data_IF_465396411815
#
_entry.id   IF_465396411815
#
_cell.length_a   1.000
_cell.length_b   1.000
_cell.length_c   1.000
_cell.angle_alpha   90.00
_cell.angle_beta   90.00
_cell.angle_gamma   90.00
#
_symmetry.space_group_name_H-M   'P 1'
#
loop_
_entity.id
_entity.type
_entity.pdbx_description
1 polymer ?
#
# COMPACT_ATOMS: atom_id res chain seq x y z
N UNK A 1 -0.56 -13.21 -9.32
CA UNK A 1 0.24 -12.32 -9.71
C UNK A 1 0.84 -11.74 -8.60
N UNK A 2 0.63 -11.26 -7.42
CA UNK A 2 1.19 -11.13 -6.52
C UNK A 2 2.40 -12.23 -5.44
N UNK A 3 1.44 -13.18 -5.45
CA UNK A 3 2.54 -14.16 -4.75
C UNK A 3 3.33 -14.55 -5.33
N UNK A 4 3.26 -14.61 -6.99
CA UNK A 4 4.21 -15.57 -8.22
C UNK A 4 5.45 -14.37 -8.23
N UNK A 5 5.69 -13.29 -7.58
CA UNK A 5 6.72 -12.31 -8.14
C UNK A 5 7.08 -13.29 -6.08
N UNK A 6 6.70 -13.42 -5.55
CA UNK A 6 7.60 -13.89 -3.98
C UNK A 6 7.90 -14.73 -4.18
N UNK A 7 7.63 -16.07 -4.54
CA UNK A 7 8.01 -16.98 -5.05
C UNK A 7 9.35 -16.75 -5.99
N UNK A 8 9.18 -16.09 -7.16
CA UNK A 8 10.41 -15.91 -8.03
C UNK A 8 11.47 -15.07 -7.25
N UNK A 9 11.91 -14.25 -6.44
CA UNK A 9 12.33 -13.46 -5.80
C UNK A 9 13.21 -14.63 -4.88
N UNK A 10 12.47 -15.28 -4.00
CA UNK A 10 13.09 -16.45 -2.80
C UNK A 10 13.44 -17.42 -4.29
N UNK A 11 12.41 -18.02 -5.04
CA UNK A 11 13.87 -19.00 -5.88
C UNK A 11 15.15 -18.53 -6.83
N UNK A 12 14.85 -17.06 -7.09
CA UNK A 12 16.23 -16.34 -7.44
C UNK A 12 17.15 -16.29 -6.72
N UNK A 13 17.47 -16.27 -5.61
CA UNK A 13 18.21 -15.94 -4.51
C UNK A 13 17.65 -16.20 -3.20
N UNK A 14 18.45 -17.27 -2.38
CA UNK A 14 18.27 -17.14 -0.84
C UNK A 14 18.49 -16.16 0.09
N UNK A 15 19.90 -15.46 -0.55
CA UNK A 15 19.75 -14.48 0.11
C UNK A 15 20.03 -13.11 -0.29
N UNK A 16 18.18 -12.83 -0.84
CA UNK A 16 17.85 -11.29 -1.45
C UNK A 16 17.19 -11.40 -0.03
N UNK A 17 17.82 -9.94 0.67
CA UNK A 17 17.00 -9.57 1.99
C UNK A 17 15.62 -8.57 1.18
N UNK A 18 15.99 -7.71 0.43
CA UNK A 18 15.04 -7.05 -0.35
C UNK A 18 13.94 -7.57 -1.19
N UNK A 19 12.37 -7.64 -1.39
CA UNK A 19 11.47 -7.74 -1.86
C UNK A 19 11.36 -6.83 -3.06
N UNK A 20 12.01 -5.83 -3.48
CA UNK A 20 12.38 -4.98 -4.58
C UNK A 20 13.94 -4.92 -4.98
N UNK A 21 14.22 -5.76 -5.13
CA UNK A 21 16.20 -5.75 -5.28
C UNK A 21 16.40 -4.84 -6.75
N UNK A 22 15.55 -4.01 -7.54
CA UNK A 22 16.04 -2.85 -8.35
C UNK A 22 15.62 -1.45 -7.61
N UNK A 23 15.01 -1.83 -6.92
CA UNK A 23 14.39 -0.48 -6.35
C UNK A 23 15.80 0.47 -5.80
N UNK A 24 16.36 0.97 -6.41
CA UNK A 24 17.31 2.04 -6.11
C UNK A 24 17.35 3.00 -4.77
N UNK A 25 17.92 3.15 -4.06
CA UNK A 25 17.98 3.95 -2.97
C UNK A 25 18.73 5.44 -3.28
N UNK A 26 17.67 6.30 -3.64
CA UNK A 26 18.83 7.42 -3.79
C UNK A 26 19.18 8.06 -2.44
N UNK A 27 20.54 8.91 -2.13
CA UNK A 27 21.38 9.50 -0.86
C UNK A 27 20.34 10.57 -0.30
N UNK A 28 19.85 11.38 -0.90
CA UNK A 28 18.94 12.46 -0.01
C UNK A 28 17.37 12.46 0.02
N UNK A 29 16.79 11.21 -0.92
CA UNK A 29 15.25 11.02 -0.45
C UNK A 29 15.44 9.42 -0.13
N UNK A 30 16.23 8.58 0.07
CA UNK A 30 15.99 7.01 0.13
C UNK A 30 14.96 6.29 -0.76
N UNK A 31 14.33 5.24 -0.84
CA UNK A 31 12.95 4.91 -1.78
C UNK A 31 12.29 5.84 -2.47
N UNK A 32 11.71 6.99 -2.00
CA UNK A 32 10.62 7.46 -1.99
C UNK A 32 10.85 8.28 -3.72
N UNK A 33 11.61 8.90 -4.26
CA UNK A 33 11.57 9.25 -5.46
C UNK A 33 11.55 8.28 -6.40
N UNK A 34 11.95 6.95 -6.29
CA UNK A 34 11.85 6.07 -7.28
C UNK A 34 10.61 5.56 -7.48
N UNK A 35 9.70 5.41 -6.21
CA UNK A 35 8.52 4.86 -6.32
C UNK A 35 7.43 5.85 -7.02
N UNK A 36 7.60 7.42 -6.59
CA UNK A 36 6.52 8.15 -7.15
C UNK A 36 6.92 8.21 -8.68
N UNK A 37 8.35 8.26 -9.09
CA UNK A 37 8.81 8.16 -10.53
C UNK A 37 8.22 7.18 -11.36
N UNK A 38 8.09 5.87 -10.75
CA UNK A 38 7.37 4.60 -11.18
C UNK A 38 5.42 4.61 -10.95
N UNK A 39 5.07 4.81 -10.04
CA UNK A 39 3.77 5.48 -9.84
C UNK A 39 3.38 6.62 -10.86
N UNK A 40 4.20 7.18 -11.18
CA UNK A 40 3.38 8.18 -12.38
C UNK A 40 3.29 7.96 -13.49
N UNK A 41 4.49 7.42 -13.65
CA UNK A 41 4.33 6.13 -15.11
C UNK A 41 3.56 5.43 -14.98
N UNK A 42 3.01 4.58 -13.70
CA UNK A 42 1.97 3.76 -13.70
C UNK A 42 0.41 4.15 -14.20
N UNK A 43 0.35 5.73 -13.47
CA UNK A 43 -1.49 6.18 -13.50
C UNK A 43 -1.25 6.77 -15.31
N UNK A 44 -0.03 7.28 -15.97
CA UNK A 44 0.06 7.46 -16.97
C UNK A 44 -1.21 6.49 -18.42
N UNK A 45 -0.44 5.31 -17.81
CA UNK A 45 -0.52 4.23 -19.30
C UNK A 45 -1.95 4.08 -19.04
N UNK A 46 -2.80 4.46 -18.10
CA UNK A 46 -4.44 3.62 -18.10
C UNK A 46 -4.66 5.05 -18.14
N UNK A 47 -3.89 6.11 -18.94
CA UNK A 47 -4.77 7.80 -18.89
C UNK A 47 -5.45 8.40 -17.56
N UNK A 48 -4.80 7.55 -16.33
CA UNK A 48 -5.42 8.19 -14.79
C UNK A 48 -4.95 9.61 -14.84
N UNK A 49 -3.50 10.26 -14.80
CA UNK A 49 -2.69 10.84 -14.62
C UNK A 49 -3.61 12.52 -14.82
N UNK A 50 -3.76 12.66 -13.55
CA UNK A 50 -4.17 14.22 -13.63
C UNK A 50 -3.39 15.03 -12.61
N UNK A 51 -3.44 16.37 -12.38
CA UNK A 51 -2.36 17.35 -11.37
C UNK A 51 -3.40 16.55 -9.97
N UNK A 52 -2.57 16.76 -8.71
CA UNK A 52 -2.71 16.11 -7.73
C UNK A 52 -2.33 14.42 -7.26
N UNK A 53 -2.69 13.70 -9.02
CA UNK A 53 -2.76 12.61 -8.36
C UNK A 53 -1.45 11.73 -8.56
N UNK A 54 -1.10 11.31 -7.19
CA UNK A 54 -0.12 10.39 -7.05
C UNK A 54 -0.26 9.37 -5.78
N UNK A 55 1.22 8.79 -5.16
CA UNK A 55 1.35 7.93 -4.69
C UNK A 55 0.10 8.02 -3.42
N UNK A 56 0.27 10.05 -2.53
CA UNK A 56 -0.55 9.96 -1.19
C UNK A 56 -1.85 10.00 -1.72
N UNK A 57 -2.61 10.84 -2.82
CA UNK A 57 -3.76 11.01 -3.16
C UNK A 57 -4.04 9.43 -3.42
N UNK A 58 -3.58 8.44 -3.41
CA UNK A 58 -3.73 7.23 -3.91
C UNK A 58 -4.17 6.49 -2.52
N UNK A 59 -3.33 6.69 -1.44
CA UNK A 59 -3.35 6.44 0.07
C UNK A 59 -4.76 7.35 0.58
N UNK A 60 -4.88 8.39 0.72
CA UNK A 60 -6.46 8.73 0.44
C UNK A 60 -7.80 8.26 -0.03
N UNK A 61 -7.29 7.97 -1.36
CA UNK A 61 -8.56 6.82 -1.64
C UNK A 61 -8.48 5.57 -1.30
N UNK A 62 -7.58 5.00 -0.98
CA UNK A 62 -7.88 3.92 0.01
C UNK A 62 -8.49 4.24 1.60
N UNK A 63 -8.16 5.07 1.76
CA UNK A 63 -8.72 5.52 3.19
C UNK A 63 -10.39 5.70 3.07
N UNK A 64 -10.43 6.20 2.03
CA UNK A 64 -11.71 6.94 2.13
C UNK A 64 -13.10 5.33 1.76
N UNK A 65 -11.91 4.40 0.95
CA UNK A 65 -12.93 3.27 -0.03
C UNK A 65 -13.02 2.70 1.91
N UNK A 66 -12.18 2.65 2.64
CA UNK A 66 -12.32 1.68 3.38
C UNK A 66 -12.93 2.72 4.89
N UNK A 67 -13.93 3.94 4.86
CA UNK A 67 -14.47 4.69 5.45
C UNK A 67 -15.72 4.01 4.89
N UNK A 68 -16.12 3.92 3.70
CA UNK A 68 -17.38 4.04 3.43
C UNK A 68 -17.74 2.83 2.91
N UNK A 69 -16.93 1.53 3.30
CA UNK A 69 -16.79 0.20 3.36
C UNK A 69 -17.45 -0.28 5.46
N UNK A 70 -17.81 1.10 5.99
CA UNK A 70 -17.64 0.98 7.24
C UNK A 70 -16.76 -0.16 8.07
N UNK A 71 -15.06 0.42 7.51
CA UNK A 71 -14.13 -0.53 8.50
C UNK A 71 -13.70 0.89 9.84
N UNK A 72 -13.33 -0.06 10.71
CA UNK A 72 -12.71 0.74 12.37
C UNK A 72 -11.91 1.62 11.60
N UNK A 73 -11.75 2.48 12.44
CA UNK A 73 -11.32 3.72 11.80
C UNK A 73 -9.79 3.47 12.03
N UNK A 74 -9.79 2.89 13.58
CA UNK A 74 -8.37 2.40 14.13
C UNK A 74 -7.39 1.32 13.13
N UNK A 75 -8.24 0.75 12.59
CA UNK A 75 -7.49 -0.27 11.53
C UNK A 75 -7.41 0.21 10.27
N UNK A 76 -8.18 1.42 9.89
CA UNK A 76 -7.34 2.22 8.59
C UNK A 76 -6.36 3.22 8.97
N UNK A 77 -6.48 3.36 10.17
CA UNK A 77 -5.03 4.61 10.85
C UNK A 77 -4.00 3.73 10.81
N UNK A 78 -3.97 2.25 11.59
CA UNK A 78 -2.69 1.63 11.11
C UNK A 78 -2.42 1.16 10.04
N UNK A 79 -3.18 0.84 8.98
CA UNK A 79 -2.82 0.20 7.83
C UNK A 79 -2.12 1.51 6.96
N UNK A 80 -2.89 2.72 7.04
CA UNK A 80 -1.85 3.52 6.50
C UNK A 80 -0.69 4.00 7.32
N UNK A 81 -0.67 3.99 8.73
CA UNK A 81 0.94 4.11 9.58
C UNK A 81 0.42 5.55 9.91
N UNK A 82 -0.97 6.01 10.51
CA UNK A 82 -0.92 7.70 11.18
C UNK A 82 -1.21 6.86 12.62
N UNK A 83 -0.53 7.38 13.50
CA UNK A 83 -0.66 7.31 15.13
C UNK A 83 -2.56 8.06 15.10
N UNK A 84 -2.74 6.91 16.29
CA UNK A 84 -3.89 7.18 16.59
C UNK A 84 -4.82 8.41 18.07
N UNK A 85 -3.26 9.10 17.77
CA UNK A 85 -3.82 10.35 19.12
C UNK A 85 -4.21 10.19 19.96
N UNK A 86 -4.50 9.18 20.33
CA UNK A 86 -5.45 8.71 21.69
C UNK A 86 -4.37 8.07 22.49
N UNK A 87 -3.27 8.32 23.45
CA UNK A 87 -2.64 7.81 24.78
C UNK A 87 -3.55 6.31 24.70
N UNK A 88 -4.54 6.05 25.65
CA UNK A 88 -5.08 4.87 25.27
C UNK A 88 -5.47 3.73 24.31
N UNK A 89 -4.95 3.93 23.18
CA UNK A 89 -5.20 3.39 22.29
C UNK A 89 -3.53 2.58 20.97
N UNK A 90 -2.86 4.04 21.78
CA UNK A 90 -1.33 4.00 20.85
C UNK A 90 -0.51 3.05 22.14
N UNK A 91 -0.68 3.31 23.76
CA UNK A 91 -0.31 2.95 24.29
C UNK A 91 -0.83 1.16 25.51
N UNK A 92 -2.22 0.88 25.13
CA UNK A 92 -2.91 -0.38 25.06
C UNK A 92 -3.19 -0.99 23.92
N UNK A 93 -3.29 -0.82 22.90
CA UNK A 93 -4.36 -1.08 21.71
C UNK A 93 -3.02 -1.85 21.15
N UNK A 94 -2.00 -1.98 21.19
CA UNK A 94 -0.52 -2.86 20.67
C UNK A 94 -0.39 -2.86 18.95
N UNK A 95 0.52 -3.04 18.31
CA UNK A 95 0.30 -2.99 16.79
C UNK A 95 -0.64 -4.36 16.20
N UNK A 96 -1.59 -4.32 15.59
CA UNK A 96 -2.79 -5.21 15.28
C UNK A 96 -1.73 -6.29 14.38
N UNK A 97 -1.87 -7.62 14.54
CA UNK A 97 -1.36 -8.30 13.64
C UNK A 97 -2.00 -8.42 12.51
N UNK A 98 -1.01 -8.73 11.94
CA UNK A 98 -0.88 -8.48 10.24
C UNK A 98 -2.07 -9.23 9.81
N UNK A 99 -2.50 -10.80 10.17
CA UNK A 99 -3.57 -10.92 9.96
C UNK A 99 -5.16 -10.75 10.03
N UNK A 100 -5.12 -9.41 10.87
CA UNK A 100 -5.88 -8.66 11.33
C UNK A 100 -6.63 -7.43 10.47
N UNK A 101 -5.18 -6.73 10.44
CA UNK A 101 -5.18 -5.85 8.87
C UNK A 101 -5.60 -6.26 7.70
N UNK A 102 -4.61 -7.61 7.15
CA UNK A 102 -5.60 -8.22 5.86
C UNK A 102 -6.90 -8.40 5.65
N UNK A 103 -7.33 -9.06 6.91
CA UNK A 103 -9.02 -9.48 6.97
C UNK A 103 -9.78 -8.54 6.69
N UNK A 104 -9.49 -7.01 7.66
CA UNK A 104 -10.62 -6.14 7.95
C UNK A 104 -10.04 -5.02 7.40
N UNK A 105 -9.29 -4.95 6.43
CA UNK A 105 -8.91 -3.88 5.37
C UNK A 105 -8.47 -4.40 3.75
N UNK A 106 -7.94 -5.43 3.36
CA UNK A 106 -7.39 -5.86 2.31
C UNK A 106 -8.21 -6.27 1.64
N UNK A 107 -9.12 -7.58 2.72
CA UNK A 107 -9.70 -8.19 1.71
C UNK A 107 -11.39 -7.35 1.94
N UNK A 108 -11.73 -6.30 2.61
CA UNK A 108 -12.75 -5.46 2.36
C UNK A 108 -12.58 -4.49 0.98
N UNK A 109 -11.91 -4.25 1.06
CA UNK A 109 -11.35 -3.42 -0.52
C UNK A 109 -11.37 -4.02 -1.52
N UNK A 110 -11.64 -5.45 -1.44
CA UNK A 110 -12.25 -6.36 -2.65
C UNK A 110 -10.77 -6.15 -3.60
N UNK A 111 -9.86 -7.00 -3.14
CA UNK A 111 -8.66 -6.74 -3.68
C UNK A 111 -8.55 -8.67 -4.18
N UNK A 112 -9.45 -8.19 -5.02
CA UNK A 112 -9.53 -9.28 -6.42
C UNK A 112 -8.44 -8.50 -7.06
N UNK A 113 -7.12 -8.64 -7.90
CA UNK A 113 -6.66 -8.05 -8.52
C UNK A 113 -7.17 -7.26 -9.96
N UNK A 114 -8.22 -6.91 -10.29
CA UNK A 114 -9.08 -6.40 -11.04
C UNK A 114 -9.53 -4.59 -10.77
N UNK A 115 -9.27 -4.21 -9.88
CA UNK A 115 -9.10 -2.97 -9.61
C UNK A 115 -8.49 -2.12 -10.25
N UNK A 116 -7.53 -2.39 -10.88
CA UNK A 116 -6.43 -1.47 -11.35
C UNK A 116 -6.82 -1.51 -13.12
N UNK A 117 -7.74 -2.35 -13.35
CA UNK A 117 -8.12 -2.19 -14.90
C UNK A 117 -9.76 -2.57 -14.84
N UNK A 118 -10.65 -1.29 -14.65
CA UNK A 118 -11.78 -0.89 -15.19
C UNK A 118 -11.30 -0.69 -16.41
N UNK A 119 -11.17 -1.35 -17.53
CA UNK A 119 -10.91 -1.00 -19.13
C UNK A 119 -12.47 -0.22 -19.63
N UNK A 120 -12.67 0.48 -20.08
CA UNK A 120 -14.17 0.61 -21.39
C UNK A 120 -14.30 -0.40 -21.98
#
# INVERSE_FOLDING_TARGET
MTLDYVKQIQNQNQNQEKLFPNLKKMRSTGYGTMISRWFRKYLIKPGIKKKGKNVHSFRHTVANELTNKKVYEPFIKELIGHSHGSITLDIYGGRKPLGVLLNECVVKIGACGSLLIRKP
#
